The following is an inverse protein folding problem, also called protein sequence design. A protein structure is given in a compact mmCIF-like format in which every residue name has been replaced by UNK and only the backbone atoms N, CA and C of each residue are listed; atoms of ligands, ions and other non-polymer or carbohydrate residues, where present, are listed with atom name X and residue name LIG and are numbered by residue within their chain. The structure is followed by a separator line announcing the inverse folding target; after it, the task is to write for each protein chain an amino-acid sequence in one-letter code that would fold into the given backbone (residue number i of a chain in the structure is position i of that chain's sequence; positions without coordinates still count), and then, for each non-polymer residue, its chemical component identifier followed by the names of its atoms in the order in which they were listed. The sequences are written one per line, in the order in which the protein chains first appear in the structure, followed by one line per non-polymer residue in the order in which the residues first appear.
data_IF_604774333834
#
_entry.id   IF_604774333834
#
_cell.length_a   1.000
_cell.length_b   1.000
_cell.length_c   1.000
_cell.angle_alpha   90.00
_cell.angle_beta   90.00
_cell.angle_gamma   90.00
#
_symmetry.space_group_name_H-M   'P 1'
#
loop_
_entity.id
_entity.type
_entity.pdbx_description
1 polymer ?
#
# COMPACT_ATOMS: atom_id res chain seq x y z
N UNK A 1 6.30 -6.76 18.81
CA UNK A 1 6.32 -5.25 19.03
C UNK A 1 7.65 -4.64 19.05
N UNK A 2 7.52 -3.00 18.55
CA UNK A 2 8.73 -2.83 17.97
C UNK A 2 9.78 -2.08 19.09
N UNK A 3 10.80 -1.79 20.02
CA UNK A 3 11.21 -1.21 21.15
C UNK A 3 11.05 -0.13 21.66
N UNK A 4 10.59 0.80 21.10
CA UNK A 4 9.89 1.99 21.47
C UNK A 4 8.81 2.30 21.78
N UNK A 5 7.61 1.00 21.12
CA UNK A 5 6.38 1.15 21.52
C UNK A 5 5.74 0.26 23.01
N UNK A 6 7.36 -0.16 23.70
CA UNK A 6 7.11 -0.46 25.05
C UNK A 6 7.21 0.26 26.08
N UNK A 7 7.56 1.14 25.57
CA UNK A 7 7.96 2.71 25.92
C UNK A 7 6.88 3.65 26.43
N UNK A 8 5.38 3.37 25.58
CA UNK A 8 4.67 4.50 25.36
C UNK A 8 3.62 4.07 26.96
N UNK A 9 3.40 5.28 26.94
CA UNK A 9 2.34 5.74 28.47
C UNK A 9 1.40 4.48 28.36
N UNK A 10 0.77 3.73 29.02
CA UNK A 10 -0.15 2.59 29.20
C UNK A 10 -1.41 3.16 28.07
N UNK A 11 -2.49 4.31 27.81
CA UNK A 11 -3.23 4.56 27.79
C UNK A 11 -2.71 4.20 25.91
N UNK A 12 -1.66 5.29 25.78
CA UNK A 12 -1.89 5.20 24.39
C UNK A 12 -1.15 3.79 23.70
N UNK A 13 -0.33 2.74 24.50
CA UNK A 13 -0.27 1.62 24.05
C UNK A 13 -1.69 0.40 23.71
N UNK A 14 -2.41 1.04 24.92
CA UNK A 14 -3.69 0.25 24.74
C UNK A 14 -4.43 1.20 23.11
N UNK A 15 -4.02 2.39 22.60
CA UNK A 15 -4.80 2.81 21.63
C UNK A 15 -3.96 1.62 20.21
N UNK A 16 -2.79 1.59 20.50
CA UNK A 16 -2.00 0.70 19.31
C UNK A 16 -2.34 -0.21 19.40
N UNK A 17 -3.13 -0.97 20.17
CA UNK A 17 -3.43 -2.57 19.78
C UNK A 17 -4.55 -2.22 18.50
N UNK A 18 -5.73 -0.77 18.87
CA UNK A 18 -6.65 -0.81 17.43
C UNK A 18 -5.82 -0.68 16.17
N UNK A 19 -4.53 -0.15 15.99
CA UNK A 19 -4.33 0.36 14.96
C UNK A 19 -4.22 -1.57 13.28
N UNK A 20 -4.12 -2.37 14.30
CA UNK A 20 -4.50 -3.56 13.57
C UNK A 20 -5.83 -3.11 12.60
N UNK A 21 -6.82 -3.10 13.43
CA UNK A 21 -8.07 -3.35 12.82
C UNK A 21 -8.30 -1.55 11.84
N UNK A 22 -7.67 -0.96 12.40
CA UNK A 22 -7.88 0.01 11.84
C UNK A 22 -6.78 0.38 10.50
N UNK A 23 -6.30 -0.29 10.37
CA UNK A 23 -5.65 -0.63 9.11
C UNK A 23 -6.60 -1.66 8.02
N UNK A 24 -6.53 -2.84 8.83
CA UNK A 24 -7.76 -3.26 7.79
C UNK A 24 -8.80 -2.86 7.47
N UNK A 25 -9.51 -1.83 7.96
CA UNK A 25 -10.76 -0.84 7.84
C UNK A 25 -10.25 0.11 6.67
N UNK A 26 -8.97 0.76 6.59
CA UNK A 26 -7.98 1.12 5.51
C UNK A 26 -7.97 0.45 4.12
N UNK A 27 -7.32 -0.03 4.49
CA UNK A 27 -7.20 -1.26 3.38
C UNK A 27 -8.82 -1.50 2.16
N UNK A 28 -9.47 -2.22 3.09
CA UNK A 28 -10.78 -2.21 2.36
C UNK A 28 -12.08 -0.79 2.35
N UNK A 29 -11.48 0.19 2.48
CA UNK A 29 -11.82 1.55 2.27
C UNK A 29 -10.85 1.81 0.85
N UNK A 30 -9.88 1.45 0.81
CA UNK A 30 -9.26 1.33 -0.76
C UNK A 30 -9.89 0.14 -1.30
N UNK A 31 -9.89 -0.60 -0.80
CA UNK A 31 -10.73 -1.36 -2.13
C UNK A 31 -12.30 -1.08 -2.30
N UNK A 32 -12.86 -0.30 -1.85
CA UNK A 32 -13.84 0.16 -1.67
C UNK A 32 -14.24 1.42 -2.92
N UNK A 33 -12.67 2.07 -3.08
CA UNK A 33 -12.65 3.07 -3.72
C UNK A 33 -12.17 3.34 -5.10
N UNK A 34 -11.90 2.16 -5.34
CA UNK A 34 -10.81 1.17 -6.69
C UNK A 34 -12.44 0.58 -7.19
N UNK A 35 -12.24 0.87 -8.60
CA UNK A 35 -13.52 0.22 -9.16
C UNK A 35 -12.47 0.00 -10.45
N UNK A 36 -12.08 -1.41 -10.89
CA UNK A 36 -11.73 -1.53 -12.07
C UNK A 36 -12.13 -1.43 -13.58
N UNK A 37 -13.39 -1.06 -13.57
CA UNK A 37 -14.46 -0.59 -15.05
C UNK A 37 -14.05 0.86 -14.98
N UNK A 38 -13.95 1.49 -14.21
CA UNK A 38 -13.63 2.82 -14.50
C UNK A 38 -12.21 3.36 -14.07
N UNK A 39 -11.35 3.63 -15.25
CA UNK A 39 -10.54 4.09 -15.24
C UNK A 39 -9.38 5.48 -13.72
N UNK A 40 -10.40 6.40 -13.89
CA UNK A 40 -10.25 7.16 -12.89
C UNK A 40 -10.30 6.93 -11.92
N UNK A 41 -11.01 5.93 -11.52
CA UNK A 41 -11.42 5.66 -9.66
C UNK A 41 -10.25 5.46 -8.90
N UNK A 42 -9.17 5.51 -9.60
CA UNK A 42 -7.71 5.32 -9.36
C UNK A 42 -7.21 6.58 -8.43
N UNK A 43 -7.77 7.92 -8.94
CA UNK A 43 -7.74 9.10 -8.01
C UNK A 43 -8.25 9.12 -6.67
N UNK A 44 -9.38 8.55 -6.70
CA UNK A 44 -9.97 7.91 -5.20
C UNK A 44 -9.58 7.63 -4.53
N UNK A 45 -8.36 6.58 -5.08
CA UNK A 45 -7.91 6.29 -4.07
C UNK A 45 -6.36 6.67 -3.34
N UNK A 46 -5.97 7.93 -4.19
CA UNK A 46 -4.90 8.58 -3.51
C UNK A 46 -5.28 9.34 -2.10
N UNK A 47 -6.42 8.97 -1.88
CA UNK A 47 -6.45 9.86 -0.52
C UNK A 47 -5.85 8.85 0.77
N UNK A 48 -5.77 7.96 0.60
CA UNK A 48 -5.32 7.09 1.29
C UNK A 48 -3.79 6.55 1.17
N UNK A 49 -2.67 7.04 0.67
CA UNK A 49 -2.21 6.78 0.46
C UNK A 49 -1.02 7.57 2.02
N UNK A 50 -1.44 8.59 2.09
CA UNK A 50 -0.74 9.47 3.40
C UNK A 50 -1.45 8.73 4.82
N UNK A 51 -2.59 7.97 4.78
CA UNK A 51 -2.95 7.25 6.01
C UNK A 51 -2.39 5.63 5.96
N UNK A 52 -1.80 5.03 4.95
CA UNK A 52 -1.42 4.17 4.72
C UNK A 52 0.19 4.24 5.14
N UNK A 53 0.63 4.91 4.67
CA UNK A 53 1.93 5.53 5.00
C UNK A 53 2.66 6.00 6.16
N UNK A 54 1.77 6.36 7.12
CA UNK A 54 1.51 6.83 8.54
C UNK A 54 1.88 5.28 9.47
N UNK A 55 0.66 4.10 8.70
CA UNK A 55 1.07 2.84 9.25
C UNK A 55 2.54 2.46 9.13
N UNK A 56 3.02 2.45 8.07
CA UNK A 56 3.63 2.01 7.69
C UNK A 56 5.37 2.54 8.15
N UNK A 57 5.36 3.91 8.37
CA UNK A 57 6.50 4.53 9.13
C UNK A 57 6.47 4.51 10.77
N UNK A 58 5.13 4.13 11.35
CA UNK A 58 5.03 4.29 12.96
C UNK A 58 5.29 3.17 13.42
N UNK A 59 5.74 1.86 12.22
CA UNK A 59 6.09 0.79 12.81
C UNK A 59 5.19 -0.25 13.10
N UNK A 60 3.56 0.33 13.04
CA UNK A 60 2.53 -0.61 13.66
C UNK A 60 2.73 -1.98 13.42
N UNK A 61 2.37 -2.83 14.23
CA UNK A 61 2.04 -4.29 14.36
C UNK A 61 0.82 -4.40 13.45
N UNK A 62 1.08 -4.34 12.29
CA UNK A 62 -0.08 -4.88 11.07
C UNK A 62 -0.04 -6.46 11.08
N UNK A 63 -1.17 -7.06 10.79
CA UNK A 63 -1.58 -8.07 10.10
C UNK A 63 -1.04 -8.31 8.84
N UNK A 64 -0.51 -9.42 8.92
CA UNK A 64 0.54 -9.38 7.33
C UNK A 64 -0.41 -9.55 6.07
N UNK A 65 -1.56 -10.22 6.62
CA UNK A 65 -2.96 -10.74 5.12
C UNK A 65 -3.28 -9.17 5.05
N UNK A 66 -3.59 -8.43 5.60
CA UNK A 66 -3.68 -6.62 5.29
C UNK A 66 -2.69 -6.14 4.30
N UNK A 67 -1.14 -6.37 4.51
CA UNK A 67 -0.38 -5.79 4.23
C UNK A 67 0.02 -7.26 2.94
N UNK A 68 -0.46 -7.94 3.17
CA UNK A 68 -0.63 -8.88 1.34
C UNK A 68 -1.57 -8.23 0.58
N UNK A 69 -3.05 -8.07 0.89
CA UNK A 69 -4.42 -7.65 0.49
C UNK A 69 -3.92 -6.09 -0.19
N UNK A 70 -3.07 -5.00 0.50
CA UNK A 70 -2.81 -3.89 0.00
C UNK A 70 -1.67 -4.05 -1.09
N UNK A 71 -0.95 -4.56 -0.89
CA UNK A 71 0.36 -4.57 -1.99
C UNK A 71 -0.76 -5.29 -3.33
N UNK A 72 -1.57 -6.56 -3.22
CA UNK A 72 -2.48 -6.89 -4.08
C UNK A 72 -3.02 -6.45 -4.88
N UNK A 73 -3.82 -5.40 -4.97
CA UNK A 73 -4.90 -4.21 -4.80
C UNK A 73 -3.67 -2.66 -5.42
N UNK A 74 -2.63 -2.75 -4.41
CA UNK A 74 -2.08 -1.26 -4.81
C UNK A 74 -1.01 -1.96 -6.20
N UNK A 75 -0.63 -3.21 -6.63
CA UNK A 75 -0.26 -3.34 -7.42
C UNK A 75 -1.32 -3.13 -9.40
N UNK A 76 -2.64 -3.82 -8.47
CA UNK A 76 -3.51 -3.60 -9.80
C UNK A 76 -3.58 -2.18 -10.06
N UNK A 77 -4.27 -1.11 -8.87
CA UNK A 77 -3.92 0.58 -8.95
C UNK A 77 -2.82 1.03 -10.36
N UNK A 78 -1.46 0.13 -9.54
CA UNK A 78 -0.13 1.16 -10.06
C UNK A 78 -0.29 0.72 -11.48
N UNK A 79 -0.62 -0.59 -11.93
CA UNK A 79 -1.01 -1.05 -13.35
C UNK A 79 -2.13 -0.11 -13.92
N UNK A 80 -2.87 -0.23 -13.57
CA UNK A 80 -4.28 0.63 -14.03
C UNK A 80 -3.91 2.04 -14.20
N UNK A 81 -2.94 2.32 -13.89
CA UNK A 81 -2.06 4.27 -13.84
C UNK A 81 -1.33 4.07 -14.75
N UNK A 82 -1.17 3.22 -15.97
CA UNK A 82 -0.21 3.05 -16.39
C UNK A 82 -0.11 4.31 -17.81
N UNK A 83 -1.03 4.91 -17.52
CA UNK A 83 -1.32 6.34 -18.41
C UNK A 83 -1.58 7.89 -17.35
N UNK A 84 -1.07 7.74 -15.94
CA UNK A 84 -1.62 8.42 -15.08
C UNK A 84 -0.19 8.60 -14.52
N UNK A 85 0.57 9.47 -14.93
CA UNK A 85 1.87 9.23 -14.21
C UNK A 85 1.85 9.73 -12.37
N UNK A 86 1.05 10.69 -12.31
CA UNK A 86 1.05 11.56 -10.76
C UNK A 86 0.39 10.05 -9.64
N UNK A 87 -1.07 9.07 -10.21
CA UNK A 87 -0.70 8.24 -9.73
C UNK A 87 -0.20 7.34 -9.19
N UNK A 88 0.51 6.93 -10.51
CA UNK A 88 1.65 5.67 -10.44
C UNK A 88 2.75 5.98 -9.99
N UNK A 89 3.24 6.96 -9.84
CA UNK A 89 4.87 7.47 -8.83
C UNK A 89 3.97 7.33 -7.40
N UNK A 90 2.79 7.89 -7.04
CA UNK A 90 2.43 7.76 -5.45
C UNK A 90 2.16 6.35 -5.25
N UNK A 91 1.46 5.83 -6.01
CA UNK A 91 1.05 3.86 -5.52
C UNK A 91 2.36 3.52 -5.34
N UNK A 92 3.19 3.82 -6.61
CA UNK A 92 4.63 2.96 -6.65
C UNK A 92 5.59 3.39 -5.48
N UNK A 93 5.91 4.38 -5.25
CA UNK A 93 6.81 5.02 -3.58
C UNK A 93 6.38 4.64 -2.79
N UNK A 94 4.79 3.71 -2.25
CA UNK A 94 4.04 3.20 -0.94
C UNK A 94 4.47 2.00 -1.59
N UNK A 95 4.44 1.67 -2.57
CA UNK A 95 4.03 0.24 -3.08
C UNK A 95 5.95 -0.46 -2.62
N UNK A 96 6.79 0.54 -3.31
CA UNK A 96 8.42 0.26 -3.02
C UNK A 96 8.64 0.32 -1.32
N UNK A 97 7.96 1.22 -0.93
CA UNK A 97 8.65 1.26 0.55
C UNK A 97 7.74 0.20 1.40
N UNK A 98 6.52 -0.38 1.44
CA UNK A 98 5.60 -1.64 1.89
C UNK A 98 7.09 -2.86 1.53
N UNK A 99 6.82 -3.13 0.70
CA UNK A 99 7.36 -4.53 0.09
C UNK A 99 9.12 -4.59 0.44
N UNK A 100 9.52 -3.27 1.02
CA UNK A 100 11.08 -3.13 1.24
C UNK A 100 11.54 -3.21 3.15
N UNK A 101 9.74 -2.83 3.66
CA UNK A 101 9.39 -3.00 5.02
C UNK A 101 9.39 -4.69 5.33
N UNK A 102 8.74 -4.94 4.11
CA UNK A 102 7.46 -6.47 4.46
C UNK A 102 8.42 -7.76 3.95
N UNK A 103 9.66 -7.76 3.28
CA UNK A 103 10.21 -8.64 1.96
C UNK A 103 9.99 -9.86 2.97
N UNK A 104 10.48 -9.85 3.83
CA UNK A 104 10.87 -10.95 4.62
C UNK A 104 9.37 -11.95 5.34
N UNK A 105 8.45 -11.32 5.53
CA UNK A 105 7.13 -11.91 5.83
C UNK A 105 6.34 -11.84 5.48
N UNK A 106 6.10 -11.19 4.18
CA UNK A 106 4.96 -11.55 3.28
C UNK A 106 5.50 -12.48 1.88
N UNK A 107 5.11 -13.47 1.39
CA UNK A 107 4.86 -14.30 0.41
C UNK A 107 4.35 -13.96 -1.07
N UNK A 108 4.37 -13.41 -1.84
CA UNK A 108 3.47 -12.85 -3.35
C UNK A 108 4.36 -13.29 -4.25
N UNK A 109 2.99 -13.57 -5.07
CA UNK A 109 3.19 -14.03 -6.84
C UNK A 109 3.26 -12.84 -7.49
N UNK A 110 3.63 -12.34 -7.97
CA UNK A 110 3.75 -11.30 -8.37
C UNK A 110 3.83 -11.57 -10.38
N UNK A 111 2.74 -11.33 -11.47
CA UNK A 111 3.18 -11.62 -12.63
C UNK A 111 4.32 -10.39 -13.25
N UNK A 112 5.00 -10.79 -13.62
CA UNK A 112 6.50 -9.55 -14.19
C UNK A 112 6.11 -8.55 -15.02
N UNK A 113 4.95 -9.48 -15.88
CA UNK A 113 4.86 -8.74 -17.38
C UNK A 113 4.12 -7.48 -17.57
N UNK A 114 3.48 -7.15 -16.49
CA UNK A 114 3.21 -5.56 -16.35
C UNK A 114 3.66 -4.76 -15.39
N UNK A 115 4.74 -4.71 -15.00
CA UNK A 115 5.92 -4.20 -14.76
C UNK A 115 6.76 -3.99 -16.10
N UNK A 116 7.34 -5.01 -16.40
CA UNK A 116 8.27 -4.96 -17.88
C UNK A 116 7.42 -3.71 -18.86
N UNK A 117 6.51 -4.12 -18.98
CA UNK A 117 5.73 -3.35 -19.78
C UNK A 117 5.77 -1.54 -19.67
N UNK A 118 5.64 -1.61 -18.27
CA UNK A 118 5.86 0.12 -17.72
C UNK A 118 6.94 0.41 -17.85
N UNK A 119 7.87 -0.59 -17.61
CA UNK A 119 9.28 0.08 -17.96
C UNK A 119 9.54 0.27 -19.12
N UNK A 120 9.33 -0.05 -20.23
CA UNK A 120 9.49 -0.22 -21.67
C UNK A 120 8.47 1.25 -21.99
N UNK A 121 7.85 1.02 -21.58
CA UNK A 121 6.53 2.39 -22.05
C UNK A 121 7.24 3.78 -21.57
N UNK A 122 8.02 3.71 -20.09
CA UNK A 122 8.23 5.39 -19.39
C UNK A 122 9.34 5.57 -19.81
N UNK A 123 10.34 4.31 -20.29
CA UNK A 123 11.89 4.56 -20.61
C UNK A 123 12.35 4.59 -22.01
N UNK A 124 11.55 3.44 -22.83
CA UNK A 124 12.24 3.57 -24.47
C UNK A 124 11.08 4.17 -25.27
N UNK A 125 9.72 4.54 -24.80
CA UNK A 125 8.97 5.10 -25.78
C UNK A 125 9.65 6.39 -26.01
N UNK A 126 10.69 7.08 -26.93
CA UNK A 126 10.75 8.36 -26.68
C UNK A 126 10.42 8.57 -28.15
#
# INVERSE_FOLDING_TARGET
MHLYNAWLPPPVAEETMKEKEAFARAVNSVKGSYRPSDPDSVYSTLKWISVLDLFIKAKSELCVEDVRALVEIGLDIFHASCYKLHAQVRWGSLLARILNKYRKKISLTVQWRPLYDTLVRTHFTR
#
